data_IF_002867519439
#
_entry.id   IF_002867519439
#
_cell.length_a   1.000
_cell.length_b   1.000
_cell.length_c   1.000
_cell.angle_alpha   90.00
_cell.angle_beta   90.00
_cell.angle_gamma   90.00
#
_symmetry.space_group_name_H-M   'P 1'
#
loop_
_entity.id
_entity.type
_entity.pdbx_description
1 polymer ?
#
# COMPACT_ATOMS: atom_id res chain seq x y z
N UNK A 1 -12.85 -48.64 -37.44
CA UNK A 1 -14.29 -48.55 -36.82
C UNK A 1 -14.25 -49.43 -35.58
N UNK A 2 -13.86 -48.41 -34.07
CA UNK A 2 -13.70 -48.98 -32.88
C UNK A 2 -14.03 -47.68 -31.87
N UNK A 3 -15.13 -46.96 -31.46
CA UNK A 3 -15.50 -47.51 -30.22
C UNK A 3 -14.74 -46.34 -29.26
N UNK A 4 -15.65 -45.80 -29.08
CA UNK A 4 -15.74 -44.15 -27.24
C UNK A 4 -16.23 -45.52 -26.19
N UNK A 5 -15.76 -45.83 -25.54
CA UNK A 5 -16.17 -46.08 -24.14
C UNK A 5 -15.50 -45.09 -23.15
N UNK A 6 -15.65 -44.36 -22.16
CA UNK A 6 -16.26 -43.39 -21.03
C UNK A 6 -14.99 -44.10 -19.82
N UNK A 7 -14.12 -43.49 -19.18
CA UNK A 7 -13.32 -43.59 -18.00
C UNK A 7 -14.45 -42.80 -16.71
N UNK A 8 -14.57 -43.89 -15.85
CA UNK A 8 -15.12 -43.38 -14.67
C UNK A 8 -14.13 -43.47 -13.74
N UNK A 9 -12.38 -42.65 -13.47
CA UNK A 9 -11.50 -43.33 -12.12
C UNK A 9 -11.56 -41.72 -11.33
N UNK A 10 -11.49 -40.64 -11.67
CA UNK A 10 -10.96 -39.58 -11.21
C UNK A 10 -12.21 -39.52 -10.63
N UNK A 11 -13.17 -39.57 -10.08
CA UNK A 11 -14.06 -39.40 -9.15
C UNK A 11 -14.06 -40.07 -7.74
N UNK A 12 -13.60 -40.80 -8.04
CA UNK A 12 -13.52 -41.46 -6.33
C UNK A 12 -12.27 -40.92 -5.64
N UNK A 13 -11.18 -40.48 -5.94
CA UNK A 13 -10.20 -40.37 -5.30
C UNK A 13 -10.35 -38.80 -5.12
N UNK A 14 -11.11 -37.63 -5.95
CA UNK A 14 -11.36 -36.35 -4.92
C UNK A 14 -12.12 -36.68 -4.00
N UNK A 15 -12.98 -37.72 -3.70
CA UNK A 15 -13.62 -37.04 -2.59
C UNK A 15 -13.36 -38.29 -1.78
N UNK A 16 -12.32 -39.29 -1.53
CA UNK A 16 -11.29 -39.24 -0.66
C UNK A 16 -10.33 -38.42 0.16
N UNK A 17 -9.93 -37.17 -0.84
CA UNK A 17 -9.42 -36.19 -0.51
C UNK A 17 -9.93 -34.72 0.76
N UNK A 18 -11.35 -35.27 0.40
CA UNK A 18 -12.34 -34.25 1.02
C UNK A 18 -12.34 -34.83 2.60
N UNK A 19 -12.78 -35.95 2.65
CA UNK A 19 -13.12 -36.52 3.41
C UNK A 19 -12.25 -36.84 5.06
N UNK A 20 -10.59 -36.44 4.30
CA UNK A 20 -9.80 -36.39 5.31
C UNK A 20 -9.55 -34.93 5.85
N UNK A 21 -9.57 -33.83 5.03
CA UNK A 21 -9.33 -32.64 5.14
C UNK A 21 -10.77 -31.88 6.20
N UNK A 22 -11.76 -32.62 6.60
CA UNK A 22 -13.10 -32.24 7.24
C UNK A 22 -13.25 -32.43 8.61
N UNK A 23 -12.14 -33.90 9.29
CA UNK A 23 -12.03 -34.28 10.52
C UNK A 23 -13.27 -34.77 11.90
N UNK A 24 -13.92 -35.59 10.53
CA UNK A 24 -15.05 -36.37 11.52
C UNK A 24 -14.94 -38.02 11.42
N UNK A 25 -14.80 -38.72 12.29
CA UNK A 25 -14.24 -40.18 11.56
C UNK A 25 -15.58 -41.54 11.58
N UNK A 26 -17.26 -40.89 11.77
CA UNK A 26 -17.68 -42.11 11.27
C UNK A 26 -18.12 -42.46 10.22
N UNK A 27 -17.75 -41.79 8.94
CA UNK A 27 -18.55 -42.09 8.29
C UNK A 27 -17.49 -42.97 7.64
N UNK A 28 -16.42 -43.72 7.81
CA UNK A 28 -15.75 -44.84 7.05
C UNK A 28 -16.32 -46.27 7.52
N UNK A 29 -16.93 -46.76 7.98
CA UNK A 29 -17.73 -47.67 8.42
C UNK A 29 -18.96 -48.29 7.80
N UNK A 30 -19.45 -47.47 6.51
CA UNK A 30 -20.51 -47.38 5.85
C UNK A 30 -20.19 -48.72 4.41
N UNK A 31 -19.07 -48.47 3.57
CA UNK A 31 -18.75 -48.73 2.76
C UNK A 31 -17.77 -50.39 2.17
N UNK A 32 -17.98 -51.14 3.33
CA UNK A 32 -17.10 -52.63 3.70
C UNK A 32 -18.54 -53.47 3.64
N UNK A 33 -18.94 -54.09 2.08
CA UNK A 33 -17.96 -55.36 1.29
C UNK A 33 -18.37 -55.56 -0.11
N UNK A 34 -17.77 -55.42 -0.98
CA UNK A 34 -17.39 -56.21 -2.12
C UNK A 34 -15.93 -56.10 -3.07
N UNK A 35 -15.24 -56.79 -2.03
CA UNK A 35 -13.38 -56.70 -2.76
C UNK A 35 -13.09 -58.61 -1.95
N UNK A 36 -14.09 -59.20 -3.15
CA UNK A 36 -13.71 -60.17 -2.94
C UNK A 36 -13.76 -61.15 -4.45
N UNK A 37 -13.18 -60.29 -5.44
CA UNK A 37 -12.61 -61.27 -6.65
C UNK A 37 -11.82 -60.15 -7.45
N UNK A 38 -10.75 -59.81 -7.61
CA UNK A 38 -9.65 -59.46 -8.34
C UNK A 38 -8.48 -60.45 -8.84
N UNK A 39 -8.06 -60.72 -9.91
CA UNK A 39 -7.33 -61.61 -10.45
C UNK A 39 -6.00 -61.81 -10.53
N UNK A 40 -5.25 -62.75 -10.01
CA UNK A 40 -3.74 -62.74 -9.39
C UNK A 40 -2.98 -62.86 -10.88
N UNK A 41 -3.29 -61.81 -11.48
CA UNK A 41 -2.14 -61.97 -12.80
C UNK A 41 -1.58 -60.40 -13.14
N UNK A 42 -0.29 -59.85 -12.00
CA UNK A 42 0.09 -58.52 -12.38
C UNK A 42 1.73 -58.53 -11.56
N UNK A 43 2.29 -59.64 -11.53
CA UNK A 43 3.42 -59.97 -10.18
C UNK A 43 4.39 -59.76 -10.82
N UNK A 44 5.35 -59.64 -11.82
CA UNK A 44 6.29 -59.73 -12.87
C UNK A 44 6.87 -57.82 -13.32
N UNK A 45 6.52 -56.83 -13.44
CA UNK A 45 6.44 -55.35 -13.87
C UNK A 45 6.34 -54.53 -12.94
N UNK A 46 7.00 -54.77 -11.77
CA UNK A 46 7.31 -53.85 -10.44
C UNK A 46 8.60 -54.50 -9.79
N UNK A 47 9.02 -54.45 -10.78
CA UNK A 47 10.83 -54.10 -9.96
C UNK A 47 12.27 -54.19 -11.49
N UNK A 48 11.66 -52.44 -11.55
CA UNK A 48 12.95 -51.81 -12.92
C UNK A 48 12.30 -50.83 -12.71
N UNK A 49 12.49 -49.92 -11.36
CA UNK A 49 12.36 -48.56 -11.66
C UNK A 49 12.09 -48.10 -9.56
N UNK A 50 12.85 -48.48 -9.23
CA UNK A 50 13.06 -47.37 -8.00
C UNK A 50 14.77 -46.69 -8.06
N UNK A 51 14.49 -45.54 -8.63
CA UNK A 51 15.84 -44.72 -7.83
C UNK A 51 15.11 -43.48 -7.44
N UNK A 52 14.73 -43.46 -5.65
CA UNK A 52 14.15 -42.44 -5.00
C UNK A 52 14.88 -41.52 -4.86
N UNK A 53 14.31 -40.39 -5.25
CA UNK A 53 14.57 -38.58 -5.11
C UNK A 53 12.90 -38.44 -4.37
N UNK A 54 13.13 -38.00 -2.80
CA UNK A 54 11.92 -37.44 -2.11
C UNK A 54 11.47 -36.72 -3.00
N UNK A 55 10.04 -36.66 -3.04
CA UNK A 55 8.82 -35.32 -2.40
C UNK A 55 9.35 -34.42 -3.01
N UNK A 56 8.70 -33.76 -4.39
CA UNK A 56 8.10 -32.73 -4.64
C UNK A 56 6.43 -32.11 -4.66
N UNK A 57 6.46 -31.31 -3.52
CA UNK A 57 5.52 -30.56 -3.31
C UNK A 57 5.16 -29.89 -4.63
N UNK A 58 3.60 -29.80 -5.03
CA UNK A 58 3.06 -29.28 -6.37
C UNK A 58 3.37 -28.22 -6.79
N UNK A 59 4.44 -28.50 -8.11
CA UNK A 59 4.94 -27.16 -8.35
C UNK A 59 4.36 -28.09 -9.68
N UNK A 60 3.07 -26.86 -10.33
CA UNK A 60 2.01 -26.95 -11.88
C UNK A 60 3.50 -27.06 -13.40
N UNK A 61 3.55 -27.85 -13.71
CA UNK A 61 4.81 -28.00 -14.59
C UNK A 61 4.65 -26.77 -15.72
N UNK A 62 5.28 -25.34 -15.17
CA UNK A 62 6.20 -24.69 -15.37
C UNK A 62 7.60 -25.24 -15.95
N UNK A 63 8.08 -24.55 -17.08
CA UNK A 63 9.44 -24.71 -17.61
C UNK A 63 10.02 -23.84 -17.05
N UNK A 64 11.01 -23.49 -16.55
CA UNK A 64 11.68 -22.75 -16.06
C UNK A 64 12.89 -21.66 -16.63
N UNK A 65 13.35 -20.54 -16.93
CA UNK A 65 14.13 -19.96 -17.92
C UNK A 65 15.75 -20.61 -17.46
N UNK A 66 16.54 -20.68 -18.28
CA UNK A 66 18.06 -21.11 -17.68
C UNK A 66 17.95 -20.78 -16.34
N UNK A 67 18.13 -19.07 -16.14
CA UNK A 67 18.87 -18.56 -14.92
C UNK A 67 18.01 -19.16 -13.69
N UNK A 68 16.67 -19.29 -14.08
CA UNK A 68 15.70 -19.59 -13.25
C UNK A 68 16.10 -20.95 -12.77
N UNK A 69 16.44 -22.45 -13.36
CA UNK A 69 16.99 -23.47 -13.37
C UNK A 69 18.11 -23.18 -12.20
N UNK A 70 18.94 -22.39 -12.57
CA UNK A 70 20.30 -22.49 -11.90
C UNK A 70 19.78 -22.12 -10.10
N UNK A 71 18.97 -21.03 -10.14
CA UNK A 71 18.47 -20.66 -8.91
C UNK A 71 17.42 -21.97 -8.02
N UNK A 72 16.72 -22.53 -8.69
CA UNK A 72 16.12 -23.57 -7.98
C UNK A 72 16.50 -24.20 -6.90
N UNK A 73 17.61 -24.14 -6.86
CA UNK A 73 18.30 -25.38 -5.67
C UNK A 73 18.33 -24.51 -4.35
N UNK A 74 18.75 -22.91 -4.97
CA UNK A 74 19.11 -22.21 -3.39
C UNK A 74 17.71 -21.73 -3.28
N UNK A 75 16.82 -21.32 -3.94
CA UNK A 75 15.20 -20.85 -3.52
C UNK A 75 14.51 -21.68 -3.07
N UNK A 76 15.13 -23.62 -3.29
CA UNK A 76 14.70 -24.72 -2.22
C UNK A 76 15.08 -24.22 -1.02
N UNK A 77 16.20 -24.35 -1.01
CA UNK A 77 17.16 -23.91 0.64
C UNK A 77 16.48 -23.12 0.98
N UNK A 78 16.08 -21.75 0.38
CA UNK A 78 15.69 -20.22 0.96
C UNK A 78 14.24 -20.92 1.71
N UNK A 79 13.22 -21.86 0.94
CA UNK A 79 11.88 -21.79 1.10
C UNK A 79 11.25 -20.73 0.60
N UNK A 80 11.84 -20.30 -0.49
CA UNK A 80 11.23 -18.81 -0.84
C UNK A 80 11.38 -19.07 -2.49
N UNK A 81 9.90 -18.64 -3.24
CA UNK A 81 9.78 -19.16 -4.76
C UNK A 81 10.98 -18.23 -6.09
N UNK A 82 11.43 -19.05 -6.60
CA UNK A 82 12.54 -18.70 -7.64
C UNK A 82 12.20 -17.42 -8.06
N UNK A 83 10.95 -17.01 -8.65
CA UNK A 83 11.16 -15.59 -9.08
C UNK A 83 11.30 -14.71 -7.77
N UNK A 84 11.28 -15.07 -6.96
CA UNK A 84 11.46 -13.94 -5.65
C UNK A 84 12.75 -13.89 -5.29
N UNK A 85 13.47 -15.19 -5.66
CA UNK A 85 14.97 -15.23 -5.60
C UNK A 85 16.02 -14.29 -6.79
N UNK A 86 15.18 -14.60 -7.83
CA UNK A 86 15.49 -13.81 -9.09
C UNK A 86 15.46 -12.28 -8.70
N UNK A 87 14.08 -11.83 -8.02
CA UNK A 87 14.03 -10.37 -8.17
C UNK A 87 14.95 -10.05 -7.11
N UNK A 88 15.43 -10.48 -5.66
CA UNK A 88 16.05 -10.31 -4.96
C UNK A 88 17.67 -10.14 -5.89
N UNK A 89 17.94 -10.94 -6.52
CA UNK A 89 19.42 -10.86 -7.21
C UNK A 89 19.33 -9.51 -8.19
N UNK A 90 18.26 -9.46 -8.50
CA UNK A 90 18.12 -7.94 -9.83
C UNK A 90 18.25 -6.66 -8.79
N UNK A 91 17.91 -6.94 -7.56
CA UNK A 91 18.00 -6.16 -6.32
C UNK A 91 19.07 -5.41 -6.01
N UNK A 92 19.86 -6.81 -5.87
CA UNK A 92 21.15 -6.98 -5.65
C UNK A 92 22.34 -6.47 -6.39
N UNK A 93 21.74 -6.37 -7.80
CA UNK A 93 22.73 -5.23 -9.21
C UNK A 93 21.93 -4.33 -8.86
N UNK A 94 21.31 -4.11 -9.08
CA UNK A 94 20.79 -2.60 -8.67
C UNK A 94 21.60 -2.00 -7.48
N UNK A 95 21.72 -2.53 -6.26
CA UNK A 95 21.56 -1.72 -4.81
C UNK A 95 23.59 -1.38 -5.47
N UNK A 96 24.08 -2.40 -6.19
CA UNK A 96 25.89 -2.09 -6.52
C UNK A 96 26.05 -0.55 -7.50
N UNK A 97 25.27 -0.85 -8.67
CA UNK A 97 24.71 0.37 -9.53
C UNK A 97 24.71 1.71 -8.90
N UNK A 98 23.93 1.65 -7.85
CA UNK A 98 23.35 2.86 -7.43
C UNK A 98 24.58 3.42 -6.31
N UNK A 99 25.29 2.21 -5.45
CA UNK A 99 26.67 2.49 -4.63
C UNK A 99 27.64 3.07 -5.65
N UNK A 100 27.71 2.62 -6.84
CA UNK A 100 28.69 3.29 -7.78
C UNK A 100 28.72 4.58 -8.02
N UNK A 101 27.23 4.91 -8.94
CA UNK A 101 26.39 6.24 -9.07
C UNK A 101 27.07 7.17 -7.59
N UNK A 102 26.64 6.50 -6.80
CA UNK A 102 26.44 7.86 -5.45
C UNK A 102 28.06 7.99 -5.40
N UNK A 103 28.94 7.26 -5.48
CA UNK A 103 30.65 7.43 -5.19
C UNK A 103 31.31 8.06 -6.55
N UNK A 104 30.99 7.95 -7.96
CA UNK A 104 31.11 8.56 -8.89
C UNK A 104 30.17 10.20 -8.71
N UNK A 105 29.37 10.38 -7.88
CA UNK A 105 28.60 11.88 -8.48
C UNK A 105 29.15 12.91 -7.21
N UNK A 106 30.02 13.17 -6.80
CA UNK A 106 30.85 13.83 -6.07
C UNK A 106 31.16 14.94 -6.62
N UNK A 107 31.24 14.70 -8.26
CA UNK A 107 31.66 15.92 -9.32
C UNK A 107 30.48 16.38 -9.31
N UNK A 108 29.48 16.82 -8.85
CA UNK A 108 28.54 17.52 -9.08
C UNK A 108 27.19 18.09 -10.00
N UNK A 109 26.78 16.45 -10.89
CA UNK A 109 26.24 16.45 -11.98
C UNK A 109 24.76 16.34 -11.23
N UNK A 110 24.65 15.55 -9.89
CA UNK A 110 23.10 15.80 -9.78
C UNK A 110 22.68 16.68 -8.43
N UNK A 111 21.49 16.77 -8.68
CA UNK A 111 20.29 17.66 -7.46
C UNK A 111 20.23 17.29 -6.33
N UNK A 112 20.42 17.94 -5.04
CA UNK A 112 20.19 17.47 -4.15
C UNK A 112 18.53 16.39 -3.68
N UNK A 113 18.04 16.58 -4.82
CA UNK A 113 16.93 15.98 -4.29
C UNK A 113 17.00 14.04 -5.04
N UNK A 114 17.13 14.17 -6.33
CA UNK A 114 18.37 12.79 -6.58
C UNK A 114 18.93 12.21 -5.76
N UNK A 115 19.67 12.79 -5.35
CA UNK A 115 20.66 12.52 -4.41
C UNK A 115 19.74 11.48 -2.98
N UNK A 116 19.44 12.25 -2.56
CA UNK A 116 18.29 11.72 -1.60
C UNK A 116 17.23 10.85 -2.27
N UNK A 117 16.61 11.13 -3.43
CA UNK A 117 15.81 9.72 -3.61
C UNK A 117 17.06 8.24 -4.07
N UNK A 118 18.07 8.54 -4.45
CA UNK A 118 18.94 7.27 -4.91
C UNK A 118 19.55 7.04 -3.46
N UNK A 119 19.60 7.46 -2.39
CA UNK A 119 20.25 7.59 -1.36
C UNK A 119 19.05 6.52 -0.12
N UNK A 120 18.00 6.97 -0.49
CA UNK A 120 16.69 6.04 0.28
C UNK A 120 16.67 4.80 -0.43
N UNK A 121 16.60 4.77 -1.81
CA UNK A 121 16.73 3.33 -2.40
C UNK A 121 17.62 2.46 -1.96
N UNK A 122 18.91 3.22 -1.83
CA UNK A 122 19.72 2.05 -1.34
C UNK A 122 19.97 1.79 -0.18
N UNK A 123 19.30 2.91 0.68
CA UNK A 123 19.21 2.31 2.00
C UNK A 123 18.23 0.84 1.94
N UNK A 124 16.77 0.66 1.43
CA UNK A 124 15.86 0.19 1.05
C UNK A 124 16.82 -1.01 0.50
N UNK A 125 17.48 -1.52 -0.16
CA UNK A 125 18.14 -2.31 -0.87
C UNK A 125 19.11 -3.57 -0.31
N UNK A 126 20.06 -2.53 0.90
CA UNK A 126 20.55 -2.88 1.61
C UNK A 126 20.42 -3.61 2.45
N UNK A 127 18.89 -2.96 3.50
CA UNK A 127 18.00 -3.50 4.54
C UNK A 127 17.48 -4.97 3.77
N UNK A 128 17.02 -5.08 2.32
CA UNK A 128 17.02 -6.24 1.86
C UNK A 128 17.66 -7.19 1.48
N UNK A 129 19.05 -7.08 1.47
CA UNK A 129 20.07 -7.42 1.66
C UNK A 129 20.72 -8.31 2.91
N UNK A 130 20.63 -7.24 3.48
CA UNK A 130 20.42 -7.95 5.58
C UNK A 130 19.86 -8.38 5.72
N UNK A 131 18.55 -8.79 5.60
CA UNK A 131 17.69 -9.85 5.40
C UNK A 131 17.99 -11.27 5.13
N UNK A 132 18.24 -11.27 3.38
CA UNK A 132 18.52 -12.25 3.20
C UNK A 132 19.60 -12.87 3.04
N UNK A 133 20.70 -11.94 3.52
CA UNK A 133 21.73 -12.67 4.32
C UNK A 133 21.53 -13.57 5.87
N UNK A 134 20.88 -13.06 6.43
CA UNK A 134 20.81 -13.44 7.79
C UNK A 134 19.89 -14.69 7.53
N UNK A 135 18.79 -14.71 6.79
CA UNK A 135 18.12 -16.21 6.43
C UNK A 135 18.94 -17.13 6.02
N UNK A 136 19.89 -16.93 4.65
CA UNK A 136 20.98 -17.77 4.51
C UNK A 136 21.72 -18.10 5.55
N UNK A 137 22.04 -16.93 6.42
CA UNK A 137 22.68 -17.61 7.74
C UNK A 137 21.87 -18.45 8.46
N UNK A 138 20.88 -18.40 8.78
CA UNK A 138 19.75 -19.25 9.45
C UNK A 138 19.48 -20.66 9.41
N UNK A 139 19.31 -20.58 7.75
CA UNK A 139 19.72 -22.17 7.12
C UNK A 139 20.30 -22.83 7.40
N UNK A 140 21.84 -21.73 7.26
CA UNK A 140 23.10 -22.92 7.26
C UNK A 140 23.11 -23.38 8.89
N UNK A 141 23.02 -22.24 10.00
CA UNK A 141 22.64 -23.07 11.18
C UNK A 141 21.45 -23.84 11.19
N UNK A 142 20.26 -23.77 10.56
CA UNK A 142 19.21 -25.01 10.77
C UNK A 142 20.06 -26.34 10.45
N UNK A 143 20.18 -26.43 9.02
CA UNK A 143 21.24 -27.48 8.26
C UNK A 143 22.21 -28.07 9.07
N UNK A 144 22.77 -27.62 10.14
CA UNK A 144 24.11 -28.30 10.98
C UNK A 144 23.54 -28.65 11.92
N UNK A 145 22.29 -28.33 12.69
CA UNK A 145 21.31 -28.15 13.73
C UNK A 145 20.91 -29.68 13.54
N UNK A 146 20.27 -29.91 12.28
CA UNK A 146 19.54 -30.98 11.77
C UNK A 146 20.52 -32.22 11.18
N UNK A 147 21.93 -32.10 10.82
CA UNK A 147 22.57 -32.86 11.24
C UNK A 147 23.29 -33.85 12.10
N UNK A 148 23.19 -32.57 12.93
CA UNK A 148 24.00 -32.74 14.32
C UNK A 148 22.47 -33.82 15.47
N UNK A 149 21.06 -33.78 15.19
CA UNK A 149 20.03 -34.37 15.69
C UNK A 149 19.70 -35.51 15.17
N UNK A 150 21.09 -36.12 13.92
CA UNK A 150 20.68 -37.48 13.28
C UNK A 150 21.37 -38.71 14.04
N UNK A 151 22.34 -37.63 15.07
CA UNK A 151 23.43 -38.26 15.51
C UNK A 151 22.98 -39.57 16.30
N UNK A 152 21.87 -39.77 16.95
CA UNK A 152 21.05 -40.29 17.60
C UNK A 152 20.55 -40.39 19.56
N UNK A 153 20.32 -40.77 20.16
CA UNK A 153 19.14 -40.58 21.20
C UNK A 153 20.33 -39.77 22.59
N UNK A 154 21.64 -39.15 22.35
CA UNK A 154 22.42 -38.90 22.89
C UNK A 154 21.74 -37.56 23.67
N UNK A 155 21.98 -36.82 24.60
CA UNK A 155 21.57 -35.46 25.48
C UNK A 155 22.27 -34.09 24.02
N UNK A 156 23.22 -34.44 23.62
CA UNK A 156 23.06 -33.43 22.83
C UNK A 156 22.77 -33.59 21.32
N UNK A 157 22.18 -35.17 21.20
CA UNK A 157 21.33 -34.68 19.90
C UNK A 157 19.93 -34.11 20.05
N UNK A 158 19.44 -34.76 21.83
CA UNK A 158 18.16 -33.86 22.14
C UNK A 158 18.38 -32.32 22.04
N UNK A 159 19.52 -31.76 22.62
CA UNK A 159 19.71 -30.81 22.45
C UNK A 159 19.64 -29.88 20.92
N UNK A 160 20.09 -30.12 19.87
CA UNK A 160 20.05 -30.17 18.92
C UNK A 160 18.78 -30.20 18.15
N UNK A 161 17.71 -30.82 18.57
CA UNK A 161 16.07 -30.85 18.05
C UNK A 161 15.89 -29.78 18.42
N UNK A 162 15.57 -29.40 19.92
CA UNK A 162 15.40 -28.16 20.40
C UNK A 162 15.38 -27.02 19.63
N UNK A 163 16.79 -26.87 19.51
CA UNK A 163 18.01 -25.65 18.44
C UNK A 163 17.39 -25.40 17.26
N UNK A 164 16.84 -26.98 16.25
CA UNK A 164 16.80 -26.98 15.25
C UNK A 164 14.66 -26.42 15.09
N UNK A 165 14.44 -26.62 15.96
CA UNK A 165 12.89 -26.65 15.89
C UNK A 165 12.73 -24.80 16.70
N UNK A 166 13.54 -24.08 17.26
CA UNK A 166 13.59 -22.61 17.40
C UNK A 166 14.56 -21.91 15.99
N UNK A 167 14.97 -22.54 15.52
CA UNK A 167 16.16 -22.06 14.04
C UNK A 167 14.33 -22.19 13.00
N UNK A 168 14.66 -22.85 12.81
CA UNK A 168 12.94 -23.06 11.66
C UNK A 168 11.80 -22.15 11.93
N UNK A 169 11.49 -21.92 12.98
CA UNK A 169 10.55 -21.00 13.55
C UNK A 169 11.11 -19.50 12.90
N UNK A 170 12.28 -19.22 13.36
CA UNK A 170 13.36 -18.07 13.18
C UNK A 170 13.26 -17.42 11.45
N UNK A 171 13.15 -18.89 11.15
CA UNK A 171 13.08 -19.11 9.18
C UNK A 171 12.19 -18.26 8.45
N UNK A 172 10.96 -18.75 9.27
CA UNK A 172 9.80 -19.04 8.69
C UNK A 172 9.72 -17.19 9.18
N UNK A 173 9.97 -16.62 10.16
CA UNK A 173 10.23 -15.08 10.26
C UNK A 173 10.33 -14.26 9.63
N UNK A 174 11.80 -14.70 9.28
CA UNK A 174 12.94 -13.90 8.28
C UNK A 174 12.55 -13.71 7.00
N UNK A 175 11.78 -15.34 6.72
CA UNK A 175 11.17 -15.34 5.08
C UNK A 175 10.24 -14.49 4.85
N UNK A 176 8.93 -14.80 5.96
CA UNK A 176 7.98 -13.64 5.65
C UNK A 176 8.44 -12.10 5.78
N UNK A 177 9.76 -11.86 6.66
CA UNK A 177 9.82 -10.16 6.85
C UNK A 177 10.50 -10.10 5.51
N UNK A 178 11.07 -11.24 4.71
CA UNK A 178 12.36 -10.60 3.46
C UNK A 178 11.18 -10.43 2.74
N UNK A 179 9.93 -11.43 2.38
CA UNK A 179 9.24 -10.76 1.49
C UNK A 179 8.12 -9.72 1.50
N UNK A 180 7.87 -9.40 2.97
CA UNK A 180 7.40 -8.11 3.03
C UNK A 180 8.09 -7.13 2.63
N UNK A 181 9.86 -7.04 2.99
CA UNK A 181 10.41 -6.44 2.53
C UNK A 181 10.44 -5.77 0.80
N UNK A 182 10.56 -7.05 0.01
CA UNK A 182 10.44 -6.81 -1.16
C UNK A 182 9.09 -6.35 -1.60
N UNK A 183 8.24 -5.74 -1.41
CA UNK A 183 7.08 -5.01 -1.47
C UNK A 183 7.71 -3.73 -1.57
N UNK A 184 6.73 -2.68 -2.71
CA UNK A 184 7.29 -1.36 -3.20
C UNK A 184 6.72 -0.32 -1.71
N UNK A 185 7.46 0.45 -1.02
CA UNK A 185 6.86 1.27 -0.02
C UNK A 185 5.82 2.10 -0.38
N UNK A 186 4.49 2.96 -0.34
CA UNK A 186 3.97 3.48 -0.36
C UNK A 186 4.89 4.98 -0.65
N UNK A 187 4.82 5.99 -1.42
CA UNK A 187 5.56 7.29 -1.50
C UNK A 187 5.03 8.15 0.07
N UNK A 188 3.95 7.83 -0.08
CA UNK A 188 3.05 8.96 1.31
C UNK A 188 2.91 7.85 1.98
N UNK A 189 3.60 6.88 2.88
CA UNK A 189 4.05 5.95 3.98
C UNK A 189 4.58 7.16 5.05
N UNK A 190 5.31 7.64 4.41
CA UNK A 190 6.59 8.49 5.16
C UNK A 190 6.35 9.63 5.15
N UNK A 191 4.93 9.98 5.04
CA UNK A 191 4.06 11.56 4.93
C UNK A 191 4.00 12.01 6.41
N UNK A 192 5.11 13.06 7.23
CA UNK A 192 5.04 13.25 8.31
C UNK A 192 3.31 14.19 8.70
N UNK A 193 3.05 15.01 7.77
CA UNK A 193 1.73 15.19 7.94
C UNK A 193 0.41 14.98 6.85
N UNK A 194 -0.63 14.91 7.55
CA UNK A 194 -1.66 14.38 7.03
C UNK A 194 -3.35 15.35 7.23
N UNK A 195 -3.89 15.45 6.34
CA UNK A 195 -5.84 16.59 5.98
C UNK A 195 -6.17 15.39 6.66
N UNK A 196 -7.05 15.08 8.21
CA UNK A 196 -8.53 14.56 7.84
C UNK A 196 -9.64 15.10 7.71
N UNK A 197 -10.38 15.28 6.65
CA UNK A 197 -11.68 15.51 6.65
C UNK A 197 -12.84 14.49 7.04
N UNK A 198 -13.57 14.87 7.74
CA UNK A 198 -15.03 14.77 8.15
C UNK A 198 -16.17 15.47 8.46
N UNK A 199 -17.50 14.79 7.36
CA UNK A 199 -18.42 15.26 6.60
C UNK A 199 -19.41 14.30 7.11
N UNK A 200 -21.00 14.64 7.49
CA UNK A 200 -21.69 14.23 7.69
C UNK A 200 -22.37 14.15 6.38
N UNK A 201 -22.88 12.87 6.40
CA UNK A 201 -23.73 11.89 5.37
C UNK A 201 -24.69 11.97 4.94
N UNK A 202 -25.84 10.83 5.36
CA UNK A 202 -27.22 10.40 5.51
C UNK A 202 -27.48 10.30 6.49
N UNK A 203 -28.41 11.13 7.17
CA UNK A 203 -29.11 11.06 8.38
C UNK A 203 -29.42 12.17 9.42
N UNK A 204 -29.26 13.20 8.30
CA UNK A 204 -29.43 14.76 8.70
C UNK A 204 -28.83 15.62 10.55
N UNK A 205 -29.58 15.88 11.32
CA UNK A 205 -28.42 16.42 12.58
C UNK A 205 -27.90 14.99 13.52
N UNK A 206 -28.60 13.88 13.27
CA UNK A 206 -27.59 13.22 13.67
C UNK A 206 -26.23 12.64 13.06
N UNK A 207 -26.09 12.86 11.69
CA UNK A 207 -25.38 12.60 11.23
C UNK A 207 -24.24 13.74 11.50
N UNK A 208 -24.78 14.80 11.85
CA UNK A 208 -23.85 15.44 12.07
C UNK A 208 -23.08 15.85 13.61
N UNK A 209 -23.99 15.09 14.42
CA UNK A 209 -23.45 14.87 15.95
C UNK A 209 -22.80 13.48 15.63
N UNK A 210 -23.04 12.47 14.65
CA UNK A 210 -22.31 11.26 14.32
C UNK A 210 -20.78 11.94 14.17
N UNK A 211 -20.80 12.92 13.17
CA UNK A 211 -19.20 13.49 12.85
C UNK A 211 -18.73 13.85 13.63
N UNK A 212 -19.49 14.80 14.83
CA UNK A 212 -18.58 15.25 15.65
C UNK A 212 -17.98 13.87 16.74
N UNK A 213 -18.46 13.05 17.04
CA UNK A 213 -18.12 11.74 18.21
C UNK A 213 -17.35 11.05 16.84
N UNK A 214 -16.78 10.98 15.95
CA UNK A 214 -15.86 10.57 15.12
C UNK A 214 -14.49 11.22 15.45
N UNK A 215 -14.61 12.91 14.75
CA UNK A 215 -13.86 14.19 15.26
C UNK A 215 -12.77 13.65 16.71
N UNK A 216 -14.03 13.21 18.00
CA UNK A 216 -13.39 13.25 19.00
C UNK A 216 -12.70 11.69 19.09
N UNK A 217 -12.97 10.96 18.30
CA UNK A 217 -12.34 9.84 18.48
C UNK A 217 -11.39 9.75 17.78
N UNK A 218 -11.03 10.33 16.84
CA UNK A 218 -9.83 10.66 16.12
C UNK A 218 -8.71 11.15 17.17
N UNK A 219 -8.83 12.81 17.34
CA UNK A 219 -7.99 13.36 18.25
C UNK A 219 -7.65 12.41 19.43
N UNK A 220 -8.53 11.30 20.08
CA UNK A 220 -7.98 10.70 21.10
C UNK A 220 -6.99 9.69 20.72
N UNK A 221 -7.00 8.96 19.30
CA UNK A 221 -6.24 8.26 18.65
C UNK A 221 -5.08 8.91 18.57
N UNK A 222 -4.72 10.21 18.19
CA UNK A 222 -3.85 11.12 17.81
C UNK A 222 -3.14 11.26 19.33
N UNK A 223 -3.59 11.23 20.14
CA UNK A 223 -3.18 11.55 21.94
C UNK A 223 -2.11 10.13 21.99
N UNK A 224 -2.89 8.96 21.95
CA UNK A 224 -2.89 7.60 22.24
C UNK A 224 -1.13 7.49 21.69
N UNK A 225 -1.47 7.78 19.90
CA UNK A 225 -0.09 7.40 19.30
C UNK A 225 1.02 8.59 19.21
N UNK A 226 0.44 9.74 20.56
CA UNK A 226 2.19 10.66 20.49
C UNK A 226 1.74 12.05 18.82
N UNK A 227 0.67 11.74 18.23
CA UNK A 227 0.33 12.64 17.21
C UNK A 227 -0.14 14.07 17.75
N UNK A 228 0.76 15.02 16.93
CA UNK A 228 -0.28 16.38 17.03
C UNK A 228 -1.30 16.06 16.62
N UNK A 229 -2.75 17.05 16.82
CA UNK A 229 -3.91 16.77 15.62
C UNK A 229 -4.22 18.65 16.28
N UNK A 230 -4.60 19.62 15.23
CA UNK A 230 -5.01 20.67 15.24
C UNK A 230 -6.13 20.62 14.24
N UNK A 231 -7.41 21.62 15.02
CA UNK A 231 -8.41 21.76 14.50
C UNK A 231 -8.28 22.97 13.02
N UNK A 232 -8.21 23.05 11.57
CA UNK A 232 -8.15 23.59 10.46
C UNK A 232 -9.20 24.35 10.50
N UNK A 233 -10.26 23.92 9.98
CA UNK A 233 -11.52 24.28 10.21
C UNK A 233 -12.58 23.67 10.73
N UNK A 234 -13.69 24.10 11.31
CA UNK A 234 -14.68 23.43 11.79
C UNK A 234 -16.17 24.03 11.62
N UNK A 235 -17.17 23.44 10.70
CA UNK A 235 -18.56 24.14 10.51
C UNK A 235 -19.37 23.30 11.08
N UNK A 236 -20.24 23.89 12.79
CA UNK A 236 -21.02 23.35 13.44
C UNK A 236 -22.31 23.78 13.13
N UNK A 237 -23.43 22.80 13.63
CA UNK A 237 -24.62 23.28 13.02
C UNK A 237 -25.41 23.48 13.95
N UNK A 238 -26.55 24.32 14.20
CA UNK A 238 -27.57 24.72 15.30
C UNK A 238 -28.24 23.46 16.40
N UNK A 239 -28.61 22.58 15.43
CA UNK A 239 -28.99 21.04 16.23
C UNK A 239 -28.03 20.09 16.38
N UNK A 240 -26.52 20.55 17.21
CA UNK A 240 -25.60 19.65 17.68
C UNK A 240 -24.91 19.16 16.50
N UNK A 241 -23.70 19.00 16.91
CA UNK A 241 -22.41 18.11 15.77
C UNK A 241 -22.06 18.89 14.57
N UNK A 242 -21.26 18.16 14.23
CA UNK A 242 -20.67 18.91 13.18
C UNK A 242 -21.34 18.63 11.23
N UNK A 243 -20.95 19.60 10.50
CA UNK A 243 -21.62 19.62 8.99
C UNK A 243 -20.22 19.14 8.69
N UNK A 244 -19.21 19.20 8.36
CA UNK A 244 -18.08 19.40 8.25
C UNK A 244 -16.63 19.81 9.18
N UNK A 245 -15.63 19.24 8.83
CA UNK A 245 -14.53 19.71 10.55
C UNK A 245 -13.04 18.97 9.44
N UNK A 246 -12.01 19.70 9.30
CA UNK A 246 -10.79 19.63 9.16
C UNK A 246 -9.67 19.73 10.23
N UNK A 247 -9.02 18.38 10.24
CA UNK A 247 -7.98 17.91 11.01
C UNK A 247 -6.75 17.89 10.57
N UNK A 248 -6.19 18.83 10.79
CA UNK A 248 -4.51 18.52 10.44
C UNK A 248 -3.53 18.15 11.38
N UNK A 249 -2.99 16.76 10.83
CA UNK A 249 -2.45 16.13 11.86
C UNK A 249 -1.17 15.74 11.44
N UNK A 250 0.48 15.95 12.34
CA UNK A 250 1.61 16.16 12.04
C UNK A 250 2.35 15.14 12.68
N UNK A 251 3.35 13.96 12.73
CA UNK A 251 3.54 13.04 13.54
C UNK A 251 4.16 12.08 12.90
N UNK A 252 4.95 11.03 13.06
CA UNK A 252 5.79 10.19 12.47
C UNK A 252 4.74 9.08 11.65
N UNK A 253 5.09 8.83 10.74
CA UNK A 253 3.82 7.95 9.81
C UNK A 253 2.42 7.85 9.66
N UNK A 254 2.42 9.51 9.50
CA UNK A 254 0.75 9.45 10.05
C UNK A 254 -0.20 8.92 8.44
N UNK A 255 0.57 9.33 8.09
CA UNK A 255 -0.72 8.60 6.49
C UNK A 255 -0.50 7.09 6.79
N UNK A 256 0.42 6.58 7.18
CA UNK A 256 0.49 4.96 7.27
C UNK A 256 -0.37 4.26 8.36
N UNK A 257 -0.76 5.26 9.60
CA UNK A 257 -1.68 4.89 10.37
C UNK A 257 -3.07 5.20 9.94
N UNK A 258 -3.46 6.40 9.23
CA UNK A 258 -5.06 6.62 9.13
C UNK A 258 -5.39 5.83 8.15
N UNK A 259 -4.57 6.08 6.57
CA UNK A 259 -4.94 5.99 5.75
C UNK A 259 -6.31 4.67 5.60
N UNK A 260 -5.97 3.75 6.37
CA UNK A 260 -7.38 2.79 6.31
C UNK A 260 -8.83 3.29 7.23
N UNK A 261 -8.94 4.69 7.63
CA UNK A 261 -9.81 5.21 8.13
C UNK A 261 -10.61 6.01 7.04
N UNK A 262 -9.98 5.78 5.67
CA UNK A 262 -10.71 6.11 4.67
C UNK A 262 -12.15 5.83 4.26
N UNK A 263 -13.29 6.48 4.17
CA UNK A 263 -14.39 5.62 3.65
C UNK A 263 -15.84 6.36 4.20
N UNK A 264 -16.67 5.36 3.99
CA UNK A 264 -18.15 5.40 4.73
C UNK A 264 -17.94 5.14 6.52
N UNK A 265 -18.67 5.76 7.66
CA UNK A 265 -18.34 5.12 8.75
C UNK A 265 -20.25 4.94 9.23
N UNK A 266 -20.56 4.19 9.18
CA UNK A 266 -21.99 3.87 9.31
C UNK A 266 -22.23 3.85 11.07
N UNK A 267 -23.45 4.58 11.65
CA UNK A 267 -23.67 4.47 12.99
C UNK A 267 -25.03 3.74 13.01
N UNK A 268 -25.74 2.86 14.25
CA UNK A 268 -26.80 2.39 14.55
C UNK A 268 -26.82 2.75 15.75
N UNK A 269 -27.79 3.31 16.39
CA UNK A 269 -28.05 4.25 17.85
C UNK A 269 -29.70 5.18 17.85
N UNK A 270 -30.23 5.04 18.88
CA UNK A 270 -31.26 5.83 18.80
C UNK A 270 -30.41 7.14 19.12
N UNK A 271 -31.05 8.14 18.08
CA UNK A 271 -30.28 9.69 18.40
C UNK A 271 -30.83 10.02 19.43
N UNK A 272 -30.02 11.00 19.69
CA UNK A 272 -30.11 12.19 20.77
C UNK A 272 -31.44 13.45 20.10
N UNK A 273 -31.68 13.32 19.12
CA UNK A 273 -32.72 14.12 18.30
C UNK A 273 -34.23 13.30 17.91
N UNK A 274 -34.08 11.72 18.38
CA UNK A 274 -35.53 11.18 18.32
C UNK A 274 -36.21 10.81 19.67
N UNK A 275 -37.58 11.01 19.62
CA UNK A 275 -38.10 11.21 21.48
C UNK A 275 -38.85 9.97 21.76
N UNK A 276 -39.04 8.93 19.71
CA UNK A 276 -39.66 7.61 20.24
C UNK A 276 -38.79 6.16 20.49
N UNK A 277 -37.78 6.82 21.15
CA UNK A 277 -36.90 5.81 20.94
C UNK A 277 -36.29 4.51 19.72
N UNK A 278 -36.76 5.09 18.50
CA UNK A 278 -36.40 4.61 17.49
C UNK A 278 -34.49 4.63 17.11
N UNK A 279 -34.33 3.21 16.39
CA UNK A 279 -32.62 3.33 16.17
C UNK A 279 -32.96 3.39 14.38
N UNK A 280 -31.96 4.39 14.70
CA UNK A 280 -31.90 4.94 13.27
C UNK A 280 -30.68 4.58 12.94
N UNK A 281 -30.19 4.51 11.14
CA UNK A 281 -28.75 4.49 10.96
C UNK A 281 -28.29 5.77 10.20
N UNK A 282 -27.33 6.30 10.37
CA UNK A 282 -26.90 7.30 9.67
C UNK A 282 -25.44 7.02 9.24
N UNK A 283 -24.75 7.72 8.36
CA UNK A 283 -23.71 8.03 7.64
C UNK A 283 -22.43 8.93 7.95
N UNK A 284 -21.54 9.15 8.23
CA UNK A 284 -20.35 10.00 8.16
C UNK A 284 -18.86 10.00 7.06
N UNK A 285 -18.84 10.30 6.21
CA UNK A 285 -17.05 10.32 5.52
C UNK A 285 -16.36 10.50 6.02
N UNK A 286 -14.99 9.66 5.94
CA UNK A 286 -13.34 10.66 6.37
C UNK A 286 -12.70 9.94 5.37
N UNK A 287 -12.37 11.07 4.86
CA UNK A 287 -11.08 11.02 3.86
C UNK A 287 -9.73 11.49 4.38
N UNK A 288 -8.64 10.91 4.01
CA UNK A 288 -6.92 10.64 4.61
C UNK A 288 -6.40 11.19 3.67
N UNK A 289 -5.61 12.48 3.56
CA UNK A 289 -4.96 13.26 2.07
C UNK A 289 -3.40 13.44 2.97
N UNK A 290 -2.30 13.02 2.57
CA UNK A 290 -1.05 13.45 2.85
C UNK A 290 -0.59 15.08 2.37
N UNK A 291 -0.30 15.73 3.16
CA UNK A 291 0.11 16.94 3.32
C UNK A 291 0.71 16.99 2.18
N UNK A 292 1.12 17.61 1.01
CA UNK A 292 1.62 17.76 -0.38
C UNK A 292 2.88 19.20 -0.03
N UNK A 293 4.08 19.19 0.22
CA UNK A 293 4.75 20.09 0.07
C UNK A 293 4.40 20.88 -1.16
N UNK A 294 3.89 22.59 -1.25
CA UNK A 294 3.85 22.79 -2.60
C UNK A 294 5.27 23.55 -3.04
N UNK A 295 6.31 23.16 -3.98
CA UNK A 295 7.18 23.58 -3.91
C UNK A 295 7.14 25.12 -4.14
N UNK A 296 7.32 26.11 -3.35
CA UNK A 296 7.86 27.58 -4.04
C UNK A 296 8.12 27.92 -5.53
N UNK A 297 7.52 28.36 -6.99
CA UNK A 297 8.22 28.64 -8.18
C UNK A 297 9.33 29.67 -7.75
N UNK A 298 10.07 29.36 -8.09
CA UNK A 298 11.73 29.91 -8.14
C UNK A 298 11.45 30.80 -9.69
N UNK A 299 11.12 32.03 -9.54
CA UNK A 299 11.09 33.12 -10.34
C UNK A 299 12.40 33.54 -10.74
N UNK A 300 13.44 33.39 -10.95
CA UNK A 300 14.51 33.33 -11.37
C UNK A 300 14.87 31.99 -12.68
N UNK A 301 14.28 31.07 -12.19
CA UNK A 301 14.28 29.40 -13.06
C UNK A 301 13.11 30.31 -13.87
N UNK A 302 12.18 30.76 -13.84
CA UNK A 302 10.78 31.00 -14.69
C UNK A 302 11.48 32.25 -15.87
N UNK A 303 12.11 33.19 -15.08
CA UNK A 303 12.96 33.87 -16.17
C UNK A 303 13.37 33.59 -17.50
N UNK A 304 14.39 31.99 -17.30
CA UNK A 304 15.09 31.76 -18.14
C UNK A 304 14.03 31.43 -18.86
N UNK A 305 13.47 30.81 -19.10
CA UNK A 305 12.51 30.40 -19.91
C UNK A 305 10.96 31.64 -20.44
N UNK A 306 11.38 32.49 -20.87
CA UNK A 306 10.20 33.46 -21.02
C UNK A 306 11.39 34.15 -22.15
N UNK A 307 10.36 33.86 -23.28
CA UNK A 307 10.88 35.29 -24.52
C UNK A 307 9.92 36.42 -24.21
N UNK A 308 10.69 37.53 -24.52
CA UNK A 308 10.58 38.70 -24.23
C UNK A 308 10.60 39.97 -25.54
N UNK A 309 9.51 40.60 -25.92
CA UNK A 309 9.13 41.15 -26.93
C UNK A 309 9.04 42.71 -26.97
N UNK A 310 9.52 43.40 -26.80
CA UNK A 310 8.84 44.92 -26.60
C UNK A 310 8.44 45.49 -27.85
N UNK A 311 7.71 46.37 -27.12
CA UNK A 311 6.69 47.39 -28.53
C UNK A 311 6.30 48.81 -28.12
N UNK A 312 5.77 49.52 -28.62
CA UNK A 312 5.60 50.93 -28.24
C UNK A 312 3.92 50.69 -27.63
N UNK A 313 3.98 51.35 -25.94
CA UNK A 313 2.64 51.37 -25.40
C UNK A 313 1.66 51.91 -26.38
N UNK A 314 0.29 50.90 -26.00
CA UNK A 314 -0.87 52.15 -26.69
C UNK A 314 -1.64 52.90 -25.61
N UNK A 315 -1.97 54.35 -26.31
CA UNK A 315 -3.09 54.75 -25.03
C UNK A 315 -2.56 56.33 -25.56
N UNK A 316 -3.86 56.98 -24.08
CA UNK A 316 -3.13 58.49 -24.26
C UNK A 316 -2.01 58.99 -24.00
N UNK A 317 -0.66 59.09 -24.31
CA UNK A 317 0.29 59.09 -23.82
C UNK A 317 1.13 60.65 -24.82
N UNK A 318 1.92 60.93 -24.30
CA UNK A 318 2.87 62.58 -24.92
C UNK A 318 3.94 61.87 -25.84
N UNK A 319 5.09 62.66 -26.09
CA UNK A 319 5.67 62.28 -26.86
C UNK A 319 6.61 61.35 -26.47
N UNK A 320 6.52 60.67 -24.98
CA UNK A 320 7.46 59.42 -24.84
C UNK A 320 6.64 58.12 -24.85
N UNK A 321 5.19 57.97 -25.08
CA UNK A 321 4.58 57.24 -25.52
C UNK A 321 4.99 56.75 -27.24
N UNK A 322 4.80 57.71 -27.91
CA UNK A 322 4.65 57.52 -29.27
C UNK A 322 6.37 57.54 -29.73
N UNK A 323 8.08 56.90 -29.05
CA UNK A 323 9.09 56.84 -29.12
C UNK A 323 9.19 55.71 -28.90
N UNK A 324 8.85 55.17 -27.41
CA UNK A 324 9.90 54.79 -26.54
C UNK A 324 9.11 53.31 -26.59
N UNK A 325 9.47 52.21 -26.65
CA UNK A 325 9.53 50.51 -27.19
C UNK A 325 9.28 50.19 -25.38
N UNK A 326 8.62 51.07 -24.15
CA UNK A 326 8.27 50.41 -23.02
C UNK A 326 7.68 49.56 -22.78
N UNK A 327 6.98 48.88 -23.64
CA UNK A 327 5.58 47.92 -22.83
C UNK A 327 6.65 46.60 -23.19
N UNK A 328 6.12 45.43 -22.37
CA UNK A 328 6.38 44.36 -22.55
C UNK A 328 5.38 43.17 -22.65
N UNK A 329 5.67 42.13 -23.68
CA UNK A 329 5.20 41.11 -24.00
C UNK A 329 6.13 39.73 -24.05
N UNK A 330 5.72 39.62 -22.61
CA UNK A 330 5.95 37.94 -22.04
C UNK A 330 5.88 36.82 -22.38
N UNK A 331 6.61 35.61 -23.42
CA UNK A 331 5.81 34.24 -23.30
C UNK A 331 6.62 33.21 -22.49
N UNK A 332 6.07 32.37 -21.81
CA UNK A 332 6.88 31.51 -21.06
C UNK A 332 6.28 30.13 -21.97
N UNK A 333 8.29 29.89 -22.64
CA UNK A 333 7.91 29.04 -23.96
C UNK A 333 7.43 27.40 -23.43
N UNK A 334 7.89 26.85 -22.09
CA UNK A 334 7.25 25.47 -21.95
C UNK A 334 5.46 25.50 -21.84
N UNK A 335 4.83 26.75 -21.21
CA UNK A 335 3.56 26.43 -20.82
C UNK A 335 2.80 27.03 -21.25
N UNK A 336 3.28 28.18 -22.77
CA UNK A 336 2.23 28.96 -23.81
C UNK A 336 1.92 29.88 -23.08
N UNK A 337 2.21 30.48 -21.97
CA UNK A 337 1.43 31.50 -21.10
C UNK A 337 2.25 32.66 -21.95
N UNK A 338 1.03 33.65 -22.25
CA UNK A 338 1.53 35.04 -22.80
C UNK A 338 0.88 36.15 -21.93
N UNK A 339 2.20 37.07 -21.62
CA UNK A 339 1.45 38.40 -20.82
C UNK A 339 2.22 39.30 -21.30
N UNK A 340 0.79 40.47 -21.33
CA UNK A 340 1.35 41.71 -21.74
C UNK A 340 1.04 42.62 -20.34
N UNK A 341 2.15 43.82 -20.64
CA UNK A 341 3.02 44.64 -19.19
C UNK A 341 3.21 46.23 -19.51
N UNK A 342 2.17 47.31 -19.51
CA UNK A 342 2.25 48.35 -19.77
C UNK A 342 2.14 48.93 -19.03
N UNK A 343 2.11 48.98 -17.28
CA UNK A 343 2.12 49.95 -16.19
C UNK A 343 2.99 50.85 -15.69
N UNK A 344 4.08 50.57 -15.76
CA UNK A 344 5.01 51.40 -15.41
C UNK A 344 5.78 52.36 -16.93
N UNK A 345 6.43 53.13 -16.24
CA UNK A 345 7.39 53.92 -17.70
C UNK A 345 8.73 53.33 -18.27
N UNK A 346 8.82 52.82 -17.28
CA UNK A 346 10.26 52.17 -17.58
C UNK A 346 10.45 50.51 -18.13
N UNK A 347 10.90 50.46 -18.90
CA UNK A 347 10.90 48.70 -19.88
C UNK A 347 11.48 47.83 -19.03
N UNK A 348 12.27 47.67 -17.82
CA UNK A 348 12.53 47.29 -16.59
C UNK A 348 11.50 46.55 -15.73
N UNK A 349 10.99 47.90 -15.06
CA UNK A 349 9.48 47.71 -14.16
C UNK A 349 8.41 46.77 -14.81
N UNK A 350 8.47 47.26 -16.42
CA UNK A 350 7.41 46.40 -17.18
C UNK A 350 7.70 44.88 -17.15
N UNK A 351 9.03 44.38 -17.43
CA UNK A 351 9.97 43.06 -17.72
C UNK A 351 9.24 42.29 -16.43
N UNK A 352 9.47 43.08 -14.81
CA UNK A 352 9.72 42.42 -13.91
C UNK A 352 8.36 41.90 -13.34
N UNK A 353 7.14 43.21 -13.53
CA UNK A 353 6.11 43.19 -13.64
C UNK A 353 5.42 41.73 -14.73
N UNK A 354 5.85 41.46 -15.50
CA UNK A 354 5.74 40.22 -17.08
C UNK A 354 5.95 38.98 -15.99
N UNK A 355 7.21 39.02 -15.46
CA UNK A 355 7.51 37.79 -14.83
C UNK A 355 7.12 37.32 -13.92
N UNK A 356 6.61 38.49 -13.02
CA UNK A 356 5.74 38.21 -11.72
C UNK A 356 4.78 37.84 -11.98
N UNK A 357 3.94 38.26 -13.34
CA UNK A 357 2.40 38.20 -13.93
C UNK A 357 2.14 36.34 -14.18
N UNK A 358 3.22 36.41 -14.81
CA UNK A 358 3.65 35.15 -15.64
C UNK A 358 3.87 33.48 -14.61
N UNK A 359 4.91 34.23 -13.34
CA UNK A 359 5.19 32.99 -11.98
C UNK A 359 3.85 33.16 -11.28
N UNK A 360 2.69 34.29 -10.93
CA UNK A 360 1.66 34.17 -10.42
C UNK A 360 0.56 32.95 -11.65
N UNK A 361 0.96 33.11 -12.40
CA UNK A 361 -0.19 32.10 -13.75
C UNK A 361 -0.27 30.73 -13.41
N UNK A 362 1.64 30.34 -13.47
CA UNK A 362 2.10 29.30 -13.47
C UNK A 362 2.25 28.73 -11.94
N UNK A 363 1.96 29.37 -10.95
CA UNK A 363 1.54 28.86 -9.43
C UNK A 363 -0.19 28.27 -9.15
N UNK A 364 -1.16 29.42 -10.18
CA UNK A 364 -2.58 29.10 -9.95
C UNK A 364 -2.97 27.76 -10.83
N UNK A 365 -1.71 27.59 -12.09
CA UNK A 365 -2.23 25.96 -12.74
C UNK A 365 -2.31 25.34 -11.92
N UNK A 366 -0.66 25.40 -11.19
CA UNK A 366 -0.37 24.50 -10.46
C UNK A 366 -1.26 23.98 -9.40
N UNK A 367 -1.36 25.05 -8.56
CA UNK A 367 -2.67 24.79 -7.75
C UNK A 367 -3.98 23.94 -8.15
N UNK A 368 -4.49 24.72 -9.35
CA UNK A 368 -5.25 24.22 -9.63
C UNK A 368 -5.33 22.80 -10.47
N UNK A 369 -4.51 22.53 -10.66
CA UNK A 369 -4.14 21.31 -11.50
C UNK A 369 -4.49 20.31 -9.73
N UNK A 370 -2.86 20.80 -8.77
CA UNK A 370 -3.27 19.80 -7.80
C UNK A 370 -4.83 19.67 -6.82
N UNK A 371 -5.37 20.85 -6.85
CA UNK A 371 -6.70 20.69 -6.04
C UNK A 371 -7.30 19.71 -7.27
N UNK A 372 -7.72 19.71 -8.26
CA UNK A 372 -8.62 18.93 -9.36
C UNK A 372 -8.09 17.59 -8.81
N UNK A 373 -6.69 16.93 -8.91
CA UNK A 373 -6.02 15.88 -8.29
C UNK A 373 -6.84 14.98 -7.24
N UNK A 374 -6.40 16.08 -5.99
CA UNK A 374 -6.89 16.08 -4.53
C UNK A 374 -8.77 15.96 -4.84
N UNK A 375 -9.19 16.46 -5.67
CA UNK A 375 -10.61 16.39 -5.79
C UNK A 375 -11.46 15.06 -6.10
N UNK A 376 -10.62 14.86 -7.30
CA UNK A 376 -10.82 13.44 -7.45
C UNK A 376 -9.96 12.06 -6.52
N UNK A 377 -9.10 12.39 -5.87
CA UNK A 377 -8.76 11.57 -4.63
C UNK A 377 -9.85 11.17 -3.80
N UNK A 378 -10.32 12.40 -2.85
CA UNK A 378 -11.41 12.49 -1.90
C UNK A 378 -12.23 11.66 -2.23
N UNK A 379 -13.24 11.82 -3.60
CA UNK A 379 -14.19 11.51 -4.83
C UNK A 379 -14.43 10.14 -4.47
N UNK A 380 -13.18 9.61 -4.72
CA UNK A 380 -12.62 8.11 -4.88
C UNK A 380 -12.67 7.23 -3.51
N UNK A 381 -12.37 7.81 -2.42
CA UNK A 381 -12.23 7.44 -0.90
C UNK A 381 -13.49 7.39 -0.24
N UNK A 382 -14.16 8.54 -0.76
CA UNK A 382 -15.53 8.90 0.18
C UNK A 382 -16.83 8.28 -0.52
N UNK A 383 -16.38 8.25 -1.74
CA UNK A 383 -17.44 7.57 -2.85
C UNK A 383 -18.76 8.46 -2.66
N UNK A 384 -20.30 8.27 -2.67
CA UNK A 384 -21.72 8.85 -2.34
C UNK A 384 -21.78 9.11 -1.01
N UNK A 385 -21.29 8.43 -0.01
CA UNK A 385 -21.34 8.62 1.67
C UNK A 385 -22.78 7.64 1.75
N UNK A 386 -23.35 7.25 0.42
CA UNK A 386 -24.11 6.17 1.07
C UNK A 386 -24.50 5.31 1.91
N UNK A 387 -25.62 4.66 2.48
CA UNK A 387 -25.09 3.34 3.47
C UNK A 387 -24.69 2.11 2.97
N UNK A 388 -24.84 2.28 1.85
CA UNK A 388 -24.54 0.77 0.89
C UNK A 388 -22.85 0.56 1.16
N UNK A 389 -22.10 1.70 0.87
CA UNK A 389 -20.33 2.05 0.69
C UNK A 389 -19.96 1.73 1.87
N UNK A 390 -19.99 1.61 3.07
CA UNK A 390 -19.93 1.25 4.47
C UNK A 390 -18.47 0.32 4.58
N UNK A 391 -17.15 1.13 5.24
CA UNK A 391 -16.02 0.43 5.53
C UNK A 391 -16.42 -0.55 6.96
N UNK A 392 -16.93 0.49 7.93
CA UNK A 392 -17.50 0.16 9.15
C UNK A 392 -19.19 0.61 9.72
N UNK A 393 -19.20 -0.50 10.70
CA UNK A 393 -20.78 -0.12 11.49
C UNK A 393 -20.42 -0.28 12.87
N UNK A 394 -20.85 1.01 13.33
CA UNK A 394 -21.16 1.27 14.70
C UNK A 394 -22.00 0.64 15.29
N UNK A 395 -22.76 -0.27 16.40
CA UNK A 395 -24.06 -0.81 16.39
C UNK A 395 -23.89 -0.70 17.92
N UNK A 396 -24.81 0.49 18.60
CA UNK A 396 -25.01 0.77 19.88
C UNK A 396 -25.89 -0.33 20.91
N UNK A 397 -26.69 -0.66 19.84
CA UNK A 397 -27.62 -1.52 20.77
C UNK A 397 -26.92 -2.56 21.24
N UNK A 398 -25.89 -3.20 20.11
CA UNK A 398 -25.10 -5.02 20.54
C UNK A 398 -23.63 -4.09 21.13
N UNK A 399 -23.22 -3.23 21.30
CA UNK A 399 -22.43 -2.66 21.72
C UNK A 399 -20.63 -3.33 21.00
N UNK A 400 -21.50 -3.05 19.80
CA UNK A 400 -19.93 -3.38 19.23
C UNK A 400 -19.80 -2.72 17.53
N UNK A 401 -18.35 -3.17 17.03
CA UNK A 401 -17.83 -2.11 16.03
C UNK A 401 -17.75 -3.01 14.87
N UNK A 402 -18.17 -3.22 13.65
CA UNK A 402 -17.23 -4.05 12.59
C UNK A 402 -17.16 -3.42 11.37
N UNK A 403 -16.02 -4.02 11.01
CA UNK A 403 -15.28 -3.59 10.34
C UNK A 403 -15.58 -4.68 9.05
N UNK A 404 -16.20 -4.17 7.81
CA UNK A 404 -16.93 -5.35 6.38
C UNK A 404 -15.57 -5.96 5.56
N UNK A 405 -14.70 -4.52 5.32
CA UNK A 405 -13.44 -5.26 5.04
C UNK A 405 -12.50 -6.54 5.36
N UNK A 406 -12.64 -6.45 6.56
CA UNK A 406 -11.97 -7.72 7.46
C UNK A 406 -12.70 -9.00 8.16
N UNK A 407 -14.00 -8.31 7.88
CA UNK A 407 -14.99 -9.32 8.32
C UNK A 407 -15.44 -9.29 9.57
N UNK A 408 -14.52 -8.66 10.54
CA UNK A 408 -14.17 -8.72 12.01
C UNK A 408 -14.97 -7.21 12.92
N UNK A 409 -14.94 -7.84 14.16
CA UNK A 409 -16.30 -7.41 15.10
C UNK A 409 -15.07 -6.77 16.54
N UNK A 410 -14.72 -5.23 17.16
CA UNK A 410 -14.39 -4.72 17.72
C UNK A 410 -15.71 -4.32 19.25
N UNK A 411 -15.18 -3.96 20.04
CA UNK A 411 -15.50 -3.61 21.09
C UNK A 411 -15.85 -1.96 20.71
N UNK A 412 -17.03 -1.63 20.71
CA UNK A 412 -17.71 -0.20 20.51
C UNK A 412 -16.90 1.02 21.46
N UNK A 413 -16.69 0.23 22.46
CA UNK A 413 -16.23 1.61 23.42
C UNK A 413 -14.89 1.61 23.40
N UNK A 414 -14.22 0.76 22.88
CA UNK A 414 -12.96 0.79 22.72
C UNK A 414 -12.60 1.42 21.65
N UNK A 415 -13.13 1.20 20.30
CA UNK A 415 -12.96 1.79 18.96
C UNK A 415 -13.15 3.38 19.18
N UNK A 416 -14.01 3.49 20.25
CA UNK A 416 -15.36 5.04 20.62
C UNK A 416 -14.19 6.19 21.50
N UNK A 417 -12.95 5.39 22.27
CA UNK A 417 -11.86 5.68 22.94
C UNK A 417 -10.54 5.67 22.26
N UNK A 418 -10.55 5.96 20.84
CA UNK A 418 -9.62 6.29 20.02
C UNK A 418 -8.40 4.95 20.06
N UNK A 419 -8.44 3.01 20.73
CA UNK A 419 -8.24 2.31 20.15
C UNK A 419 -8.43 1.82 19.40
N UNK A 420 -7.64 2.34 18.09
CA UNK A 420 -7.86 2.16 16.71
C UNK A 420 -6.46 0.79 16.32
N UNK A 421 -5.48 0.90 16.87
CA UNK A 421 -4.04 0.12 16.91
C UNK A 421 -4.25 -1.45 15.95
N UNK A 422 -5.24 -1.98 16.83
CA UNK A 422 -6.04 -3.68 16.19
C UNK A 422 -6.14 -3.79 15.00
N UNK A 423 -7.49 -3.10 14.79
CA UNK A 423 -8.01 -3.01 13.64
C UNK A 423 -6.93 -2.27 12.45
N UNK A 424 -6.52 -1.40 12.07
CA UNK A 424 -5.49 -0.89 11.40
C UNK A 424 -4.31 -1.77 11.08
N UNK A 425 -3.50 -2.71 12.44
CA UNK A 425 -2.71 -3.74 12.50
C UNK A 425 -3.09 -4.68 11.28
N UNK A 426 -4.44 -5.28 11.71
CA UNK A 426 -5.18 -6.51 10.97
C UNK A 426 -5.25 -5.55 9.34
N UNK A 427 -5.94 -4.35 9.11
CA UNK A 427 -6.03 -4.26 7.20
C UNK A 427 -4.77 -4.02 6.83
N UNK A 428 -3.75 -3.59 7.51
CA UNK A 428 -2.21 -3.60 7.41
C UNK A 428 -1.61 -5.21 6.48
N UNK A 429 -1.97 -5.93 7.10
CA UNK A 429 -1.55 -7.47 6.99
C UNK A 429 -2.32 -8.02 6.07
N UNK A 430 -3.55 -7.80 6.03
CA UNK A 430 -4.37 -8.29 4.71
C UNK A 430 -3.82 -7.63 3.33
N UNK A 431 -3.80 -5.69 3.26
CA UNK A 431 -3.56 -5.62 2.17
C UNK A 431 -1.74 -5.64 1.55
N UNK A 432 -1.06 -6.03 2.78
CA UNK A 432 0.28 -6.69 2.29
C UNK A 432 0.37 -7.97 2.35
N UNK A 433 -0.78 -9.03 2.23
CA UNK A 433 -1.40 -10.41 1.86
C UNK A 433 -1.76 -9.82 0.62
N UNK A 434 -2.57 -8.69 -0.18
CA UNK A 434 -2.89 -8.96 -0.80
C UNK A 434 -1.76 -8.20 -2.47
N UNK A 435 -0.72 -7.29 -1.81
CA UNK A 435 0.05 -7.45 -2.55
C UNK A 435 1.41 -8.33 -2.80
N UNK A 436 1.49 -9.02 -1.77
CA UNK A 436 2.43 -10.36 -2.23
C UNK A 436 1.73 -10.90 -2.89
N UNK A 437 0.44 -11.17 -2.98
CA UNK A 437 -0.41 -12.03 -4.33
C UNK A 437 -0.27 -11.26 -5.56
N UNK A 438 -0.46 -10.17 -5.44
CA UNK A 438 -0.31 -9.50 -6.85
C UNK A 438 1.00 -9.21 -7.34
N UNK A 439 2.38 -9.05 -6.53
CA UNK A 439 3.23 -9.16 -6.65
C UNK A 439 3.94 -10.44 -7.67
N UNK A 440 3.75 -11.78 -6.94
CA UNK A 440 3.44 -13.03 -7.39
C UNK A 440 2.94 -13.36 -8.91
N UNK A 441 1.70 -12.53 -8.73
CA UNK A 441 1.14 -12.68 -9.84
C UNK A 441 1.98 -11.99 -11.19
N UNK A 442 2.18 -10.37 -11.15
CA UNK A 442 2.97 -9.97 -11.98
C UNK A 442 4.67 -10.84 -12.34
N UNK A 443 5.01 -11.37 -11.37
CA UNK A 443 5.90 -11.92 -11.56
C UNK A 443 6.20 -13.69 -12.14
N UNK A 444 5.03 -13.66 -12.54
CA UNK A 444 4.29 -14.95 -13.13
C UNK A 444 4.26 -14.23 -14.54
N UNK A 445 3.34 -12.98 -15.03
CA UNK A 445 2.83 -12.70 -16.16
C UNK A 445 4.06 -12.10 -17.55
N UNK A 446 4.93 -11.29 -16.35
CA UNK A 446 6.25 -10.91 -17.44
C UNK A 446 7.44 -12.38 -17.92
N UNK A 447 6.64 -13.63 -17.70
CA UNK A 447 6.80 -14.67 -18.28
C UNK A 447 5.98 -15.47 -19.07
N UNK A 448 4.92 -14.71 -19.24
CA UNK A 448 4.28 -15.00 -20.58
C UNK A 448 4.23 -14.56 -21.81
N UNK A 449 4.59 -13.36 -21.73
CA UNK A 449 5.35 -12.63 -22.80
C UNK A 449 6.47 -12.54 -22.72
#
# INVERSE_FOLDING_TARGET
>A
METRRSRPCCLLLAWAFAAAWLGTPDLALLLAPQAANWPRAAGAAWRRSCSLVPCRAGFSGRRLTPEQAELAPEAARLGVDVLILQSLMESRRQQQVLERDLGESVFGSMSLKEQADKARLLSRLTKLGNLHSELAACITELEEAEELAKGGTDELAQFAREEASALDVRRAQLASDLQLAMLPPDPDDEAKSAILEIRAAAGGDEASIWAEDLMNMYTRYCEIEGLKCEVMDCTRKDGGGVTEVMLGISGDEVYSKLRFESGVHRVQRVPVTESKGRIQTSTATVSIMPEAEISAVDIDDVEKDIDFQYCRAGGKGGQNVNKLETACHAVHRPSGIAVFSRTQRTQMMNRNIAVRLIASKLKERQTSALDSDRAQLRKAQVGTGDRSEKIRTYNYKDSRCSDHRLNQIFGLANVLAGNLQEPVRLLRIMEEGEKLKELARQLQTSISE
#
